data_IF_815449133650
#
_entry.id   IF_815449133650
#
_cell.length_a   1.000
_cell.length_b   1.000
_cell.length_c   1.000
_cell.angle_alpha   90.00
_cell.angle_beta   90.00
_cell.angle_gamma   90.00
#
_symmetry.space_group_name_H-M   'P 1'
#
loop_
_entity.id
_entity.type
_entity.pdbx_description
1 polymer ?
#
# COMPACT_ATOMS: atom_id res chain seq x y z
N UNK A 1 13.85 -11.12 -5.93
CA UNK A 1 12.47 -11.08 -5.98
C UNK A 1 11.97 -9.65 -5.57
N UNK A 2 11.44 -8.56 -5.92
CA UNK A 2 10.92 -7.40 -5.83
C UNK A 2 9.59 -7.92 -4.48
N UNK A 3 9.73 -7.25 -3.86
CA UNK A 3 8.79 -7.38 -2.29
C UNK A 3 7.95 -6.20 -2.62
N UNK A 4 6.57 -6.61 -2.58
CA UNK A 4 5.43 -5.56 -2.18
C UNK A 4 4.30 -5.44 -1.12
N UNK A 5 4.06 -4.88 -0.20
CA UNK A 5 3.54 -5.03 1.31
C UNK A 5 2.11 -4.74 0.83
N UNK A 6 1.07 -5.73 1.47
CA UNK A 6 -0.40 -5.46 1.17
C UNK A 6 -0.81 -5.06 2.64
N UNK A 7 -1.42 -3.40 2.75
CA UNK A 7 -1.99 -3.56 4.02
C UNK A 7 -3.56 -2.89 3.92
N UNK A 8 -4.09 -3.84 4.47
CA UNK A 8 -5.17 -3.64 4.32
C UNK A 8 -5.96 -4.45 5.56
N UNK A 9 -7.30 -4.61 5.74
CA UNK A 9 -7.98 -4.95 6.98
C UNK A 9 -8.71 -6.37 6.08
N UNK A 10 -9.18 -5.95 5.29
CA UNK A 10 -10.13 -7.16 4.66
C UNK A 10 -9.06 -8.10 4.25
N UNK A 11 -9.41 -9.05 4.42
CA UNK A 11 -8.60 -10.57 4.46
C UNK A 11 -8.76 -11.17 2.75
N UNK A 12 -9.97 -10.81 2.14
CA UNK A 12 -10.48 -11.29 1.16
C UNK A 12 -9.86 -10.81 0.11
N UNK A 13 -9.33 -8.99 0.10
CA UNK A 13 -9.09 -8.42 -0.80
C UNK A 13 -7.66 -8.48 -0.48
N UNK A 14 -6.67 -8.72 0.36
CA UNK A 14 -5.49 -9.11 0.74
C UNK A 14 -5.53 -10.01 0.11
N UNK A 15 -5.86 -11.07 -0.16
CA UNK A 15 -5.52 -12.69 -0.56
C UNK A 15 -5.97 -12.39 -2.07
N UNK A 16 -6.58 -11.75 -2.87
CA UNK A 16 -7.03 -11.52 -4.02
C UNK A 16 -5.44 -10.49 -4.78
N UNK A 17 -5.24 -9.82 -3.87
CA UNK A 17 -3.84 -8.94 -4.29
C UNK A 17 -3.07 -9.59 -4.30
N UNK A 18 -2.96 -10.65 -3.42
CA UNK A 18 -1.34 -11.74 -3.21
C UNK A 18 -1.38 -12.69 -4.45
N UNK A 19 -2.91 -12.93 -5.12
CA UNK A 19 -2.68 -13.80 -5.92
C UNK A 19 -2.07 -13.37 -7.11
N UNK A 20 -2.49 -11.91 -7.55
CA UNK A 20 -2.46 -11.14 -8.75
C UNK A 20 -0.43 -10.92 -8.43
N UNK A 21 -0.34 -10.29 -7.34
CA UNK A 21 1.25 -10.11 -7.23
C UNK A 21 1.98 -11.51 -8.03
N UNK A 22 1.64 -12.72 -7.27
CA UNK A 22 2.22 -13.89 -7.76
C UNK A 22 2.26 -14.08 -8.92
N UNK A 23 1.35 -13.78 -9.40
CA UNK A 23 1.04 -14.28 -11.40
C UNK A 23 2.08 -13.20 -11.62
N UNK A 24 2.14 -11.65 -11.39
CA UNK A 24 2.99 -10.74 -12.42
C UNK A 24 5.02 -11.05 -11.62
N UNK A 25 4.78 -11.93 -10.43
CA UNK A 25 6.29 -12.53 -9.93
C UNK A 25 6.88 -11.64 -9.33
N UNK A 26 6.00 -11.31 -8.51
CA UNK A 26 6.29 -10.01 -7.55
C UNK A 26 6.31 -11.17 -6.20
N UNK A 27 7.25 -11.15 -4.58
CA UNK A 27 6.46 -11.51 -3.33
C UNK A 27 5.71 -10.91 -2.84
N UNK A 28 4.55 -11.15 -2.44
CA UNK A 28 3.68 -10.30 -1.66
C UNK A 28 3.66 -10.80 -0.42
N UNK A 29 3.49 -9.21 0.58
CA UNK A 29 3.60 -9.99 1.63
C UNK A 29 2.43 -9.16 2.35
N UNK A 30 1.80 -9.49 3.55
CA UNK A 30 0.32 -9.15 3.77
C UNK A 30 0.17 -8.94 5.47
N UNK A 31 -0.21 -7.74 5.31
CA UNK A 31 -0.03 -6.93 6.48
C UNK A 31 -1.69 -6.52 6.86
N UNK A 32 -2.33 -6.96 7.99
CA UNK A 32 -3.85 -6.45 8.61
C UNK A 32 -3.69 -5.04 9.05
N UNK A 33 -3.02 -4.46 9.09
CA UNK A 33 -2.80 -3.12 9.74
C UNK A 33 -1.42 -2.39 9.52
N UNK A 34 -1.21 -0.63 10.14
CA UNK A 34 -0.57 -0.06 9.56
C UNK A 34 0.82 -0.39 11.15
N UNK A 35 0.49 -0.62 12.25
CA UNK A 35 1.36 -1.16 12.66
C UNK A 35 2.35 -2.56 12.55
N UNK A 36 1.60 -3.70 12.02
CA UNK A 36 2.58 -4.60 11.30
C UNK A 36 3.29 -4.20 10.55
N UNK A 37 2.82 -3.30 9.35
CA UNK A 37 3.39 -2.68 8.27
C UNK A 37 5.00 -2.30 9.03
N UNK A 38 4.70 -1.19 9.48
CA UNK A 38 5.80 -0.19 10.49
C UNK A 38 7.28 -1.40 10.63
N UNK A 39 6.22 -2.40 11.98
CA UNK A 39 7.15 -3.64 12.44
C UNK A 39 8.19 -4.65 11.20
N UNK A 40 7.31 -4.60 9.78
CA UNK A 40 8.05 -5.54 9.06
C UNK A 40 9.23 -4.53 8.53
N UNK A 41 8.61 -3.23 8.26
CA UNK A 41 9.98 -2.34 7.82
C UNK A 41 11.44 -2.22 8.21
N UNK A 42 11.22 -2.57 9.57
CA UNK A 42 12.04 -2.73 10.46
C UNK A 42 12.94 -4.17 10.42
N UNK A 43 12.70 -5.13 9.95
CA UNK A 43 12.81 -6.50 9.48
C UNK A 43 12.87 -6.91 7.84
N UNK A 44 12.76 -6.61 7.27
CA UNK A 44 13.34 -6.46 5.94
C UNK A 44 12.42 -5.41 4.90
N UNK A 45 13.73 -5.79 3.80
CA UNK A 45 13.12 -4.95 2.73
C UNK A 45 11.78 -4.83 2.04
N UNK A 46 11.25 -3.92 1.66
CA UNK A 46 10.20 -3.72 1.20
C UNK A 46 10.45 -3.13 0.28
N UNK A 47 9.78 -3.44 -1.35
CA UNK A 47 9.90 -2.61 -2.39
C UNK A 47 8.85 -1.53 -2.78
N UNK A 48 7.90 -1.95 -2.42
CA UNK A 48 6.32 -0.86 -2.61
C UNK A 48 5.19 -1.05 -1.85
N UNK A 49 4.48 -0.62 -1.22
CA UNK A 49 3.65 -0.85 -0.31
C UNK A 49 2.28 -0.14 -0.75
N UNK A 50 1.51 -1.21 -0.64
CA UNK A 50 -0.17 -0.79 -1.36
C UNK A 50 -0.77 -0.49 -0.19
N UNK A 51 -1.13 0.24 0.41
CA UNK A 51 -1.70 1.19 1.63
C UNK A 51 -3.44 1.46 1.65
N UNK A 52 -4.07 0.85 2.62
CA UNK A 52 -5.99 1.14 2.54
C UNK A 52 -5.66 2.29 3.26
N UNK A 53 -6.53 3.32 2.77
CA UNK A 53 -6.41 4.14 3.90
C UNK A 53 -7.78 4.25 5.48
N UNK A 54 -8.49 3.69 4.78
CA UNK A 54 -9.44 3.06 5.69
C UNK A 54 -9.58 1.45 6.48
N UNK A 55 -8.63 2.03 7.89
CA UNK A 55 -8.36 0.70 8.57
C UNK A 55 -8.74 1.13 10.01
N UNK A 56 -9.20 0.17 11.03
CA UNK A 56 -9.82 0.63 11.84
C UNK A 56 -8.98 0.93 13.30
N UNK A 57 -7.70 0.57 13.57
CA UNK A 57 -7.04 0.89 14.40
C UNK A 57 -5.70 2.03 14.17
N UNK A 58 -5.14 2.01 13.12
CA UNK A 58 -4.12 3.27 12.73
C UNK A 58 -4.49 3.29 11.10
N UNK A 59 -5.48 4.15 11.21
CA UNK A 59 -5.77 4.54 9.80
C UNK A 59 -4.40 4.95 8.89
N UNK A 60 -4.92 4.48 7.11
CA UNK A 60 -3.56 4.68 6.50
C UNK A 60 -2.61 6.07 6.24
N UNK A 61 -3.66 6.90 6.22
CA UNK A 61 -3.25 8.42 6.09
C UNK A 61 -1.95 8.65 7.82
N UNK A 62 -2.26 8.05 9.09
CA UNK A 62 -1.49 8.24 10.16
C UNK A 62 -0.58 7.33 9.56
N UNK A 63 -0.73 6.19 9.03
CA UNK A 63 0.46 5.02 8.87
C UNK A 63 1.26 5.85 7.95
N UNK A 64 0.90 6.79 6.59
CA UNK A 64 1.75 7.10 5.54
C UNK A 64 2.52 8.49 6.44
N UNK A 65 2.25 8.99 7.67
CA UNK A 65 2.90 10.15 8.05
C UNK A 65 3.96 9.58 9.26
N UNK A 66 3.79 8.29 9.86
CA UNK A 66 4.71 7.40 10.89
C UNK A 66 5.80 6.82 9.46
N UNK A 67 5.70 6.69 8.35
CA UNK A 67 6.58 6.02 7.29
C UNK A 67 7.47 7.59 7.05
N UNK A 68 6.79 8.67 6.84
CA UNK A 68 7.76 9.74 6.37
C UNK A 68 8.88 10.23 7.72
N UNK A 69 8.04 10.29 9.21
CA UNK A 69 8.43 10.59 10.11
C UNK A 69 9.97 9.76 10.09
N UNK A 70 10.24 8.63 9.76
CA UNK A 70 11.26 7.25 10.09
C UNK A 70 11.66 7.64 8.39
N UNK A 71 11.53 8.85 8.16
CA UNK A 71 12.18 9.08 6.52
C UNK A 71 12.67 7.62 5.53
N UNK A 72 11.70 6.64 5.65
CA UNK A 72 11.39 5.65 4.77
C UNK A 72 10.73 6.10 3.62
N UNK A 73 11.55 6.11 2.43
CA UNK A 73 11.84 6.43 1.07
C UNK A 73 10.82 5.04 0.05
N UNK A 74 10.43 4.40 0.85
CA UNK A 74 9.46 3.24 0.00
C UNK A 74 8.58 3.80 -0.51
N UNK A 75 8.36 3.52 -2.26
CA UNK A 75 7.22 3.80 -2.54
C UNK A 75 5.91 3.63 -2.10
N UNK A 76 4.97 4.23 -1.82
CA UNK A 76 3.29 4.07 -0.75
C UNK A 76 2.29 4.12 -2.45
N UNK A 77 1.54 3.86 -2.72
CA UNK A 77 0.36 3.69 -3.35
C UNK A 77 -0.73 3.54 -2.37
N UNK A 78 -1.34 4.76 -2.46
CA UNK A 78 -2.81 4.66 -1.51
C UNK A 78 -3.81 4.10 -2.19
N UNK A 79 -4.80 3.03 -1.95
CA UNK A 79 -5.82 1.95 -2.51
C UNK A 79 -6.74 2.22 -1.28
N UNK A 80 -8.15 2.98 -2.06
CA UNK A 80 -9.02 3.41 -1.39
C UNK A 80 -10.49 3.13 -1.73
N UNK A 81 -11.42 2.48 -1.23
CA UNK A 81 -12.53 2.58 -1.82
C UNK A 81 -13.38 3.96 -2.42
N UNK A 82 -12.77 4.74 -1.54
CA UNK A 82 -13.31 6.24 -1.64
C UNK A 82 -12.59 7.60 -2.14
N UNK A 83 -13.24 8.04 -3.05
CA UNK A 83 -12.70 9.45 -4.24
C UNK A 83 -12.96 10.25 -3.63
N UNK A 84 -12.28 11.03 -2.78
CA UNK A 84 -11.95 12.05 -1.80
C UNK A 84 -10.95 12.89 -2.15
N UNK A 85 -11.60 14.05 -2.93
CA UNK A 85 -10.11 15.25 -2.94
C UNK A 85 -9.06 15.22 -1.89
N UNK A 86 -9.69 15.72 -0.84
CA UNK A 86 -9.19 16.19 0.47
C UNK A 86 -8.42 14.95 1.12
N UNK A 87 -8.37 14.04 1.09
CA UNK A 87 -8.00 12.72 1.18
C UNK A 87 -6.61 12.93 0.44
N UNK A 88 -7.43 12.69 -0.93
CA UNK A 88 -6.11 12.77 -2.27
C UNK A 88 -4.91 13.88 -2.05
N UNK A 89 -5.39 15.02 -1.70
CA UNK A 89 -4.29 15.87 -1.56
C UNK A 89 -3.50 15.16 -0.21
N UNK A 90 -4.34 15.11 0.78
CA UNK A 90 -3.49 15.50 1.89
C UNK A 90 -2.42 13.83 1.97
N UNK A 91 -2.70 12.48 1.18
CA UNK A 91 -2.04 11.82 1.08
C UNK A 91 -0.65 12.06 -0.23
N UNK A 92 -1.18 12.78 -1.28
CA UNK A 92 0.01 13.17 -2.10
C UNK A 92 0.95 14.27 -0.88
N UNK A 93 0.38 15.05 -0.21
CA UNK A 93 1.75 15.97 0.54
C UNK A 93 1.90 15.15 1.81
N UNK A 94 1.77 13.92 1.94
CA UNK A 94 2.73 13.14 3.03
C UNK A 94 2.98 12.33 1.99
N UNK A 95 3.51 12.42 0.52
CA UNK A 95 4.56 11.47 -0.14
C UNK A 95 4.04 10.17 -0.59
N UNK A 96 2.59 9.89 -0.93
CA UNK A 96 2.08 9.19 -1.79
C UNK A 96 2.42 9.12 -2.71
N UNK A 97 2.76 8.02 -3.73
CA UNK A 97 3.09 8.10 -5.15
C UNK A 97 2.35 8.36 -6.27
N UNK A 98 0.97 7.35 -5.61
CA UNK A 98 -0.16 7.21 -6.49
C UNK A 98 -1.50 7.54 -5.52
N UNK A 99 -2.72 7.75 -5.96
CA UNK A 99 -3.64 7.16 -5.54
C UNK A 99 -4.57 6.48 -6.17
N UNK A 100 -5.16 5.58 -6.00
CA UNK A 100 -6.29 4.34 -6.61
C UNK A 100 -6.97 3.87 -5.95
N UNK A 101 -8.28 3.98 -6.90
CA UNK A 101 -9.25 3.01 -6.38
C UNK A 101 -9.71 1.94 -6.30
N UNK A 102 -10.27 1.52 -5.30
CA UNK A 102 -9.84 -0.08 -5.44
C UNK A 102 -10.39 -0.89 -6.14
N UNK A 103 -11.84 -0.18 -6.97
CA UNK A 103 -12.40 -1.07 -8.08
C UNK A 103 -11.37 -0.82 -8.97
N UNK A 104 -10.37 -0.14 -9.84
CA UNK A 104 -9.56 0.14 -10.35
C UNK A 104 -8.07 -0.81 -10.39
N UNK A 105 -7.80 -1.27 -9.19
CA UNK A 105 -6.40 -1.86 -8.46
C UNK A 105 -6.18 -3.17 -9.60
N UNK A 106 -7.07 -3.88 -9.94
CA UNK A 106 -6.76 -5.07 -10.47
C UNK A 106 -6.00 -4.73 -11.59
N UNK A 107 -7.14 -4.02 -12.97
CA UNK A 107 -6.49 -3.57 -14.03
C UNK A 107 -5.21 -2.61 -13.83
N UNK A 108 -5.17 -2.01 -12.97
CA UNK A 108 -4.33 -1.08 -13.03
C UNK A 108 -2.79 -1.64 -12.71
N UNK A 109 -2.91 -2.58 -11.75
CA UNK A 109 -1.86 -3.43 -11.28
C UNK A 109 -0.80 -3.50 -11.69
N UNK A 110 -0.97 -3.89 -13.44
CA UNK A 110 0.52 -4.34 -13.95
C UNK A 110 1.33 -3.10 -14.23
N UNK A 111 0.46 -2.69 -14.74
CA UNK A 111 1.09 -0.92 -15.14
C UNK A 111 1.64 -0.65 -13.71
N UNK A 112 1.13 -0.15 -12.79
CA UNK A 112 1.76 0.37 -11.56
C UNK A 112 3.09 -0.47 -11.26
N UNK A 113 2.64 -1.95 -10.88
CA UNK A 113 4.21 -2.89 -10.95
C UNK A 113 5.47 -2.25 -11.73
N UNK A 114 5.26 -2.11 -12.87
CA UNK A 114 6.56 -1.82 -13.89
C UNK A 114 6.51 -0.39 -13.93
N UNK A 115 5.42 0.29 -13.24
CA UNK A 115 6.23 2.25 -12.89
C UNK A 115 7.28 1.60 -11.42
N UNK A 116 6.78 1.27 -10.43
CA UNK A 116 7.03 1.34 -9.35
C UNK A 116 7.93 0.31 -8.72
N UNK A 117 8.27 -0.89 -9.57
CA UNK A 117 9.42 -1.43 -9.36
C UNK A 117 10.32 -1.57 -10.48
#
# INVERSE_FOLDING_TARGET
MKCVAIVDDDPRLRELIRDELIDEGVEPVLCANGEDLLELLGQRQIDLILLDLMMPTMDGMTCLKRLRERSNAVPVLVVTAFNEDNKRSEAKALGAHDFILKPDLFERLPELLERYL
#
